data_IF_345781829059
#
_entry.id   IF_345781829059
#
_cell.length_a   1.000
_cell.length_b   1.000
_cell.length_c   1.000
_cell.angle_alpha   90.00
_cell.angle_beta   90.00
_cell.angle_gamma   90.00
#
_symmetry.space_group_name_H-M   'P 1'
#
loop_
_entity.id
_entity.type
_entity.pdbx_description
1 polymer ?
#
# COMPACT_ATOMS: atom_id res chain seq x y z
N UNK A 1 -12.43 36.26 9.66
CA UNK A 1 -11.73 36.67 7.84
C UNK A 1 -10.27 35.93 8.39
N UNK A 2 -10.31 34.70 7.97
CA UNK A 2 -8.21 34.21 8.28
C UNK A 2 -8.22 34.02 6.42
N UNK A 3 -6.90 34.82 6.27
CA UNK A 3 -6.59 35.07 5.28
C UNK A 3 -5.28 34.10 5.64
N UNK A 4 -5.14 32.44 4.93
CA UNK A 4 -4.53 32.14 4.40
C UNK A 4 -4.67 30.95 3.20
N UNK A 5 -4.33 31.75 2.47
CA UNK A 5 -4.26 31.13 1.12
C UNK A 5 -2.22 31.54 0.79
N UNK A 6 -0.98 30.76 0.68
CA UNK A 6 -0.28 30.73 -0.72
C UNK A 6 -1.11 30.85 -1.51
N UNK A 7 -1.28 31.06 -2.92
CA UNK A 7 -1.69 31.43 -3.88
C UNK A 7 -0.71 30.61 -4.34
N UNK A 8 -0.60 29.02 -4.28
CA UNK A 8 0.37 28.42 -5.50
C UNK A 8 0.54 29.59 -7.17
N UNK A 9 2.22 29.74 -7.73
CA UNK A 9 2.16 30.22 -8.85
C UNK A 9 1.52 29.41 -9.86
N UNK A 10 -0.02 29.69 -10.30
CA UNK A 10 -0.25 28.78 -11.29
C UNK A 10 0.19 28.83 -12.59
N UNK A 11 1.31 29.91 -12.94
CA UNK A 11 2.04 29.57 -14.22
C UNK A 11 2.56 28.99 -14.36
N UNK A 12 3.33 27.80 -13.21
CA UNK A 12 4.90 27.38 -13.26
C UNK A 12 3.74 25.93 -13.80
N UNK A 13 4.62 25.17 -14.55
CA UNK A 13 4.12 24.04 -15.25
C UNK A 13 4.59 22.84 -14.52
N UNK A 14 4.23 21.85 -13.69
CA UNK A 14 4.12 20.96 -12.87
C UNK A 14 3.94 19.69 -12.92
N UNK A 15 4.51 18.83 -12.34
CA UNK A 15 4.29 17.07 -12.44
C UNK A 15 3.47 16.90 -11.16
N UNK A 16 2.58 15.83 -10.92
CA UNK A 16 2.41 15.73 -10.15
C UNK A 16 2.72 13.82 -9.85
N UNK A 17 2.95 13.59 -8.76
CA UNK A 17 3.29 12.22 -7.29
C UNK A 17 2.42 12.01 -7.29
N UNK A 18 1.34 10.91 -7.64
CA UNK A 18 0.17 10.56 -6.79
C UNK A 18 0.45 9.29 -5.70
N UNK A 19 0.83 9.52 -4.48
CA UNK A 19 0.17 8.47 -3.66
C UNK A 19 -0.85 7.83 -3.03
N UNK A 20 -0.41 6.45 -2.45
CA UNK A 20 -2.04 5.64 -2.36
C UNK A 20 -1.48 4.88 -1.41
N UNK A 21 -0.44 3.56 -1.52
CA UNK A 21 -0.38 2.53 -0.60
C UNK A 21 1.23 2.43 -1.09
N UNK A 22 2.26 3.31 -1.19
CA UNK A 22 3.32 3.08 -1.62
C UNK A 22 4.15 4.42 -0.83
N UNK A 23 3.55 4.70 0.13
CA UNK A 23 4.11 6.01 1.64
C UNK A 23 5.26 5.30 1.76
N UNK A 24 5.96 5.56 1.28
CA UNK A 24 8.10 6.09 0.99
C UNK A 24 8.43 6.67 0.31
N UNK A 25 9.16 7.42 0.89
CA UNK A 25 10.18 8.14 0.17
C UNK A 25 11.18 7.58 -0.54
N UNK A 26 11.84 6.30 0.02
CA UNK A 26 12.99 5.88 -0.65
C UNK A 26 12.47 4.69 -1.61
N UNK A 27 13.27 4.51 -2.88
CA UNK A 27 13.10 3.32 -3.17
C UNK A 27 11.41 3.35 -4.22
N UNK A 28 10.66 4.53 -4.54
CA UNK A 28 9.59 4.71 -5.06
C UNK A 28 9.87 4.89 -6.63
N UNK A 29 9.39 3.73 -7.07
CA UNK A 29 9.68 3.88 -8.51
C UNK A 29 8.90 5.17 -9.14
N UNK A 30 7.30 5.45 -9.07
CA UNK A 30 6.60 7.12 -9.43
C UNK A 30 6.87 8.08 -9.41
N UNK A 31 7.68 7.94 -7.78
CA UNK A 31 8.12 9.46 -7.24
C UNK A 31 9.85 9.48 -8.03
N UNK A 32 10.88 8.41 -8.01
CA UNK A 32 11.84 8.96 -9.01
C UNK A 32 11.91 9.12 -10.32
N UNK A 33 10.78 8.61 -11.06
CA UNK A 33 10.21 8.85 -12.17
C UNK A 33 9.61 10.23 -12.48
N UNK A 34 9.02 10.56 -11.52
CA UNK A 34 8.35 11.70 -11.64
C UNK A 34 9.72 12.69 -11.22
N UNK A 35 10.80 12.66 -10.46
CA UNK A 35 11.75 13.64 -10.15
C UNK A 35 12.68 13.40 -11.58
N UNK A 36 12.64 12.75 -11.96
CA UNK A 36 13.91 12.77 -13.21
C UNK A 36 13.29 13.28 -14.45
N UNK A 37 11.74 14.25 -14.22
CA UNK A 37 10.77 14.63 -15.46
C UNK A 37 11.35 16.33 -15.56
N UNK A 38 12.46 16.67 -14.98
CA UNK A 38 12.71 18.19 -15.67
C UNK A 38 11.84 18.99 -14.96
N UNK A 39 10.53 18.80 -14.33
CA UNK A 39 10.10 19.70 -13.92
C UNK A 39 9.37 19.54 -12.35
N UNK A 40 9.26 21.13 -11.26
CA UNK A 40 9.11 21.25 -9.75
C UNK A 40 7.93 19.68 -9.83
N UNK A 41 8.09 18.93 -8.54
CA UNK A 41 6.94 18.13 -8.51
C UNK A 41 6.59 17.99 -7.27
N UNK A 42 4.75 18.19 -7.09
CA UNK A 42 4.34 18.06 -6.17
C UNK A 42 3.87 16.84 -5.69
N UNK A 43 3.60 16.02 -4.69
CA UNK A 43 3.35 14.83 -3.90
C UNK A 43 2.03 15.20 -3.99
N UNK A 44 1.63 14.06 -4.07
CA UNK A 44 -0.50 14.05 -3.95
C UNK A 44 -0.87 12.87 -3.33
N UNK A 45 -1.63 12.88 -2.02
CA UNK A 45 -2.35 12.09 -1.18
C UNK A 45 -3.97 12.30 -1.22
N UNK A 46 -4.78 11.20 -1.40
CA UNK A 46 -6.26 11.68 -1.90
C UNK A 46 -6.48 10.77 -0.83
N UNK A 47 -7.09 11.18 0.39
CA UNK A 47 -8.13 10.61 1.35
C UNK A 47 -9.44 10.39 0.71
N UNK A 48 -9.57 9.14 0.02
CA UNK A 48 -10.42 8.78 -1.04
C UNK A 48 -12.19 8.77 -0.11
N UNK A 49 -12.84 9.31 -0.85
CA UNK A 49 -14.45 9.09 0.47
C UNK A 49 -14.95 8.04 -0.05
N UNK A 50 -14.85 7.03 -1.29
CA UNK A 50 -15.94 6.05 -1.68
C UNK A 50 -14.23 4.84 -0.28
N UNK A 51 -13.64 5.02 -0.14
CA UNK A 51 -12.93 4.24 0.84
C UNK A 51 -13.25 4.50 2.39
N UNK A 52 -13.45 6.04 2.77
CA UNK A 52 -13.30 6.42 4.06
C UNK A 52 -14.58 5.99 4.58
N UNK A 53 -15.92 6.32 3.45
CA UNK A 53 -17.52 6.49 3.55
C UNK A 53 -17.54 4.87 3.98
N UNK A 54 -17.19 3.70 3.67
CA UNK A 54 -17.97 2.25 3.82
C UNK A 54 -16.96 2.10 5.20
N UNK A 55 -16.32 3.03 5.88
CA UNK A 55 -15.77 2.36 7.12
C UNK A 55 -16.69 3.25 8.31
N UNK A 56 -17.34 2.41 9.12
CA UNK A 56 -18.42 2.74 10.28
C UNK A 56 -17.50 3.12 11.61
N UNK A 57 -16.04 2.74 11.81
CA UNK A 57 -15.64 3.14 12.82
C UNK A 57 -14.75 4.20 12.41
N UNK A 58 -14.66 5.59 13.38
CA UNK A 58 -13.87 6.52 13.45
C UNK A 58 -13.07 6.68 14.23
N UNK A 59 -12.35 5.78 15.14
CA UNK A 59 -11.06 5.43 15.49
C UNK A 59 -10.49 4.18 14.84
N UNK A 60 -10.35 3.90 13.03
CA UNK A 60 -10.18 3.14 12.27
C UNK A 60 -8.38 3.45 12.55
N UNK A 61 -7.53 1.83 13.03
CA UNK A 61 -6.48 2.05 13.44
C UNK A 61 -5.38 2.33 11.95
N UNK A 62 -6.13 1.57 10.75
CA UNK A 62 -5.65 1.96 9.41
C UNK A 62 -5.36 3.22 9.07
N UNK A 63 -6.52 4.26 8.69
CA UNK A 63 -6.50 5.45 8.18
C UNK A 63 -5.24 6.25 9.46
N UNK A 64 -5.77 5.53 10.73
CA UNK A 64 -4.54 6.58 11.71
C UNK A 64 -2.52 5.82 11.02
N UNK A 65 -3.08 4.41 10.81
CA UNK A 65 -0.90 4.30 10.61
C UNK A 65 -1.06 5.23 8.89
N UNK A 66 -1.71 5.69 8.11
CA UNK A 66 -1.75 5.99 6.72
C UNK A 66 -1.44 7.27 7.00
N UNK A 67 -2.00 7.92 7.99
CA UNK A 67 -2.05 9.61 8.15
C UNK A 67 -1.04 9.91 9.19
N UNK A 68 -0.42 8.79 10.00
CA UNK A 68 0.99 8.84 10.97
C UNK A 68 1.84 8.85 9.82
N UNK A 69 2.17 7.82 8.92
CA UNK A 69 2.98 7.88 7.64
C UNK A 69 3.42 8.93 6.58
N UNK A 70 2.14 9.33 6.38
CA UNK A 70 2.44 10.72 5.82
C UNK A 70 3.11 11.81 6.44
N UNK A 71 2.73 11.85 7.92
CA UNK A 71 2.85 13.06 8.80
C UNK A 71 4.20 12.78 9.03
N UNK A 72 5.33 11.46 9.17
CA UNK A 72 6.64 11.49 9.11
C UNK A 72 7.38 11.35 8.08
N UNK A 73 6.12 11.44 6.84
CA UNK A 73 6.99 11.96 5.39
C UNK A 73 7.05 13.72 5.46
N UNK A 74 5.96 14.00 5.58
CA UNK A 74 6.25 15.30 5.48
C UNK A 74 6.96 16.30 6.72
N UNK A 75 7.19 15.78 8.04
CA UNK A 75 8.07 16.32 8.64
C UNK A 75 9.28 15.86 8.24
N UNK A 76 10.05 14.77 7.44
CA UNK A 76 11.00 15.31 6.72
C UNK A 76 11.01 16.38 5.11
N UNK A 77 10.25 16.53 4.75
CA UNK A 77 10.10 16.86 3.76
C UNK A 77 10.06 18.55 4.06
N UNK A 78 9.20 19.35 5.08
CA UNK A 78 9.73 20.33 5.12
C UNK A 78 10.87 20.51 5.65
N UNK A 79 11.76 19.91 6.68
CA UNK A 79 12.83 19.89 7.26
C UNK A 79 13.75 20.42 6.47
N UNK A 80 14.22 19.63 5.11
CA UNK A 80 15.09 19.28 4.35
C UNK A 80 15.21 19.80 3.03
N UNK A 81 13.93 20.02 2.48
CA UNK A 81 13.33 20.34 1.00
C UNK A 81 12.62 21.66 1.13
N UNK A 82 12.19 22.20 2.15
CA UNK A 82 11.07 23.10 2.35
C UNK A 82 9.73 22.42 1.51
N UNK A 83 9.20 21.43 1.26
CA UNK A 83 7.91 20.99 0.50
C UNK A 83 7.43 20.33 1.68
N UNK A 84 6.23 19.38 0.53
CA UNK A 84 5.22 18.24 1.59
C UNK A 84 4.12 18.04 0.22
N UNK A 85 3.98 17.16 0.96
CA UNK A 85 2.79 16.47 0.32
C UNK A 85 1.41 16.97 0.61
N UNK A 86 0.30 17.87 -0.30
CA UNK A 86 -0.61 18.01 -0.45
C UNK A 86 -1.50 17.18 -0.30
N UNK A 87 -1.94 16.92 0.81
CA UNK A 87 -3.35 15.98 1.21
C UNK A 87 -4.74 16.93 0.92
N UNK A 88 -5.48 15.69 -0.08
CA UNK A 88 -6.66 16.37 -0.40
C UNK A 88 -8.11 15.39 0.36
N UNK A 89 -9.10 15.53 0.70
CA UNK A 89 -10.24 14.31 0.57
C UNK A 89 -11.65 14.59 -0.25
N UNK A 90 -11.60 13.74 -0.60
CA UNK A 90 -12.73 13.63 -2.26
C UNK A 90 -13.01 12.46 -2.45
N UNK A 91 -13.48 12.26 -3.93
CA UNK A 91 -13.58 11.63 -4.80
C UNK A 91 -12.49 11.82 -5.51
N UNK A 92 -11.74 10.98 -5.90
CA UNK A 92 -10.39 11.51 -6.93
C UNK A 92 -10.65 11.36 -8.29
N UNK A 93 -11.15 11.33 -8.88
CA UNK A 93 -12.15 11.99 -10.18
C UNK A 93 -12.20 13.79 -9.77
N UNK A 94 -13.12 13.68 -9.09
CA UNK A 94 -13.71 15.00 -8.83
C UNK A 94 -12.65 15.98 -8.64
N UNK A 95 -11.28 15.92 -7.66
CA UNK A 95 -10.09 16.22 -6.97
C UNK A 95 -9.25 16.57 -8.26
N UNK A 96 -9.23 15.81 -9.13
CA UNK A 96 -8.24 15.88 -10.14
C UNK A 96 -8.59 16.89 -11.41
N UNK A 97 -10.23 17.28 -11.43
CA UNK A 97 -10.40 17.63 -11.96
C UNK A 97 -10.33 19.09 -11.59
N UNK A 98 -10.55 19.74 -10.11
CA UNK A 98 -10.62 20.80 -9.34
C UNK A 98 -8.87 21.12 -9.76
N UNK A 99 -7.58 20.15 -9.63
CA UNK A 99 -6.42 19.92 -9.92
C UNK A 99 -6.37 20.94 -11.00
N UNK A 100 -6.48 20.10 -12.22
CA UNK A 100 -6.35 20.45 -13.47
C UNK A 100 -6.85 21.95 -13.66
N UNK A 101 -7.81 22.62 -12.92
CA UNK A 101 -7.96 24.36 -13.12
C UNK A 101 -7.12 24.76 -12.56
N UNK A 102 -6.51 24.39 -11.44
CA UNK A 102 -5.83 25.19 -10.32
C UNK A 102 -4.38 25.24 -10.58
N UNK A 103 -3.87 24.14 -11.23
CA UNK A 103 -2.56 23.96 -11.57
C UNK A 103 -2.03 23.69 -13.22
N UNK A 104 -0.98 24.47 -13.69
CA UNK A 104 -0.46 24.13 -14.58
C UNK A 104 -0.18 22.42 -14.89
N UNK A 105 -0.58 21.52 -14.75
CA UNK A 105 0.05 19.91 -14.31
C UNK A 105 0.31 19.28 -16.25
N UNK A 106 1.91 19.03 -16.17
CA UNK A 106 1.53 18.68 -17.48
C UNK A 106 1.57 16.86 -17.20
N UNK A 107 1.84 16.65 -16.14
CA UNK A 107 2.10 15.09 -16.45
C UNK A 107 1.85 14.28 -14.81
N UNK A 108 1.10 13.16 -14.49
CA UNK A 108 0.55 12.80 -13.69
C UNK A 108 1.61 11.30 -13.42
N UNK A 109 1.96 11.18 -12.27
CA UNK A 109 3.08 9.67 -12.21
C UNK A 109 2.29 9.15 -10.87
N UNK A 110 2.60 8.00 -11.05
CA UNK A 110 1.31 7.34 -9.83
C UNK A 110 1.87 5.60 -10.08
N UNK A 111 2.58 4.75 -8.49
CA UNK A 111 2.46 3.44 -8.99
C UNK A 111 1.56 2.35 -9.28
N UNK A 112 1.54 0.87 -9.70
CA UNK A 112 0.38 0.73 -10.19
C UNK A 112 -0.10 -0.06 -8.88
N UNK A 113 -1.77 -0.46 -9.02
CA UNK A 113 -2.22 -1.07 -7.89
C UNK A 113 -3.38 -2.58 -8.90
N UNK A 114 -3.14 -3.99 -8.23
CA UNK A 114 -4.29 -4.68 -8.55
C UNK A 114 -5.43 -5.28 -8.19
N UNK A 115 -6.07 -4.09 -7.19
CA UNK A 115 -7.16 -4.79 -6.76
C UNK A 115 -8.54 -3.82 -7.58
N UNK A 116 -9.25 -4.47 -8.20
CA UNK A 116 -10.92 -4.06 -8.95
C UNK A 116 -10.91 -2.51 -8.89
N UNK A 117 -11.23 -2.05 -7.99
CA UNK A 117 -11.70 -0.86 -7.37
C UNK A 117 -10.62 0.29 -8.05
N UNK A 118 -9.70 -0.16 -7.16
CA UNK A 118 -8.15 0.72 -7.58
C UNK A 118 -7.81 1.13 -9.40
N UNK A 119 -8.03 -0.30 -10.23
CA UNK A 119 -7.97 -0.43 -11.33
C UNK A 119 -8.81 0.26 -11.56
N UNK A 120 -10.24 0.61 -11.95
CA UNK A 120 -11.40 1.26 -12.18
C UNK A 120 -11.00 2.52 -11.99
N UNK A 121 -10.86 3.17 -10.58
CA UNK A 121 -10.35 4.44 -10.39
C UNK A 121 -9.15 5.06 -11.05
N UNK A 122 -8.36 4.12 -11.28
CA UNK A 122 -7.21 4.89 -12.19
C UNK A 122 -7.63 5.25 -13.47
N UNK A 123 -8.80 4.02 -13.97
CA UNK A 123 -8.67 4.66 -15.35
C UNK A 123 -9.47 5.37 -15.66
N UNK A 124 -10.65 5.94 -14.34
CA UNK A 124 -11.46 6.43 -14.13
C UNK A 124 -10.62 8.13 -14.47
N UNK A 125 -9.73 8.34 -13.60
CA UNK A 125 -8.25 9.48 -13.29
C UNK A 125 -7.47 9.56 -15.14
N UNK A 126 -7.38 8.16 -15.49
CA UNK A 126 -6.52 8.50 -16.50
C UNK A 126 -7.51 9.14 -17.98
N UNK A 127 -8.82 8.42 -17.83
CA UNK A 127 -9.47 9.35 -19.26
C UNK A 127 -9.59 10.98 -18.83
N UNK A 128 -9.88 11.06 -17.31
CA UNK A 128 -10.29 12.55 -16.97
C UNK A 128 -8.58 13.34 -17.64
N UNK A 129 -7.77 13.06 -17.59
CA UNK A 129 -6.37 13.68 -17.46
C UNK A 129 -6.36 13.62 -18.85
N UNK A 130 -6.32 12.29 -19.65
CA UNK A 130 -6.76 12.81 -21.21
C UNK A 130 -7.58 13.67 -22.20
N UNK A 131 -8.65 13.79 -21.38
CA UNK A 131 -9.30 14.97 -21.97
C UNK A 131 -8.77 16.18 -21.99
N UNK A 132 -7.79 16.48 -20.79
CA UNK A 132 -6.95 17.53 -20.60
C UNK A 132 -5.54 18.11 -21.41
N UNK A 133 -5.38 16.61 -22.16
CA UNK A 133 -4.24 16.75 -22.70
C UNK A 133 -2.88 16.33 -21.64
N UNK A 134 -3.39 15.59 -20.54
CA UNK A 134 -2.36 15.60 -19.69
C UNK A 134 -2.24 13.83 -19.24
N UNK A 135 -0.76 13.26 -19.30
CA UNK A 135 -1.06 12.00 -19.22
C UNK A 135 -0.76 11.08 -17.69
N UNK A 136 -1.14 10.40 -17.50
CA UNK A 136 -0.85 9.19 -16.45
C UNK A 136 0.20 8.50 -16.92
N UNK A 137 1.51 8.73 -15.93
CA UNK A 137 2.30 7.11 -16.20
C UNK A 137 2.71 6.42 -14.93
N UNK A 138 2.64 5.40 -15.50
CA UNK A 138 1.78 4.03 -13.89
C UNK A 138 3.34 3.37 -13.56
N UNK A 139 3.95 2.96 -12.92
CA UNK A 139 5.11 1.88 -12.72
C UNK A 139 4.61 0.87 -11.74
N UNK A 140 5.38 -0.26 -11.68
CA UNK A 140 5.62 -0.73 -11.09
C UNK A 140 6.23 -0.85 -9.45
N UNK A 141 5.79 -1.22 -8.64
CA UNK A 141 6.43 -0.95 -7.63
C UNK A 141 6.41 -1.49 -6.27
N UNK A 142 5.07 -2.14 -6.16
CA UNK A 142 4.92 -2.66 -4.62
C UNK A 142 4.83 -4.61 -5.04
N UNK A 143 5.72 -5.13 -5.81
CA UNK A 143 5.73 -6.15 -6.05
C UNK A 143 7.01 -6.29 -6.83
N UNK A 144 7.98 -7.73 -7.35
CA UNK A 144 8.99 -7.70 -7.90
C UNK A 144 8.47 -8.64 -9.10
N UNK A 145 7.68 -9.38 -9.36
CA UNK A 145 7.23 -9.65 -10.39
C UNK A 145 5.93 -9.15 -10.78
N UNK A 146 5.75 -8.33 -11.57
CA UNK A 146 4.23 -7.39 -12.05
C UNK A 146 3.57 -8.86 -13.36
N UNK A 147 2.46 -8.05 -13.00
CA UNK A 147 1.40 -9.06 -14.12
C UNK A 147 1.69 -10.37 -13.90
N UNK A 148 1.91 -10.08 -16.36
CA UNK A 148 2.52 -11.46 -16.82
C UNK A 148 3.83 -11.40 -17.24
N UNK A 149 4.79 -11.21 -15.92
CA UNK A 149 5.91 -11.44 -15.24
C UNK A 149 6.69 -12.59 -15.55
N UNK A 150 5.80 -13.19 -14.62
CA UNK A 150 5.98 -14.26 -14.26
C UNK A 150 4.65 -15.30 -14.58
N UNK A 151 4.96 -16.24 -15.44
CA UNK A 151 3.63 -17.02 -15.97
C UNK A 151 4.34 -19.12 -16.59
N UNK A 152 3.37 -19.41 -16.52
CA UNK A 152 3.61 -20.71 -16.79
C UNK A 152 4.22 -21.02 -17.73
N UNK A 153 4.53 -21.91 -18.14
CA UNK A 153 5.95 -22.83 -19.46
C UNK A 153 4.38 -22.44 -20.55
N UNK A 154 3.32 -22.91 -20.67
CA UNK A 154 1.97 -22.50 -21.06
C UNK A 154 1.58 -20.82 -21.44
N UNK A 155 2.15 -19.81 -20.68
CA UNK A 155 1.91 -18.75 -20.78
C UNK A 155 0.24 -18.54 -19.75
N UNK A 156 0.16 -19.40 -18.57
CA UNK A 156 -0.89 -19.47 -18.14
C UNK A 156 -0.36 -18.72 -16.66
N UNK A 157 -1.95 -17.82 -15.74
CA UNK A 157 -1.41 -17.38 -14.72
C UNK A 157 -1.02 -19.08 -13.47
N UNK A 158 -0.43 -18.62 -12.72
CA UNK A 158 -0.26 -19.64 -11.57
C UNK A 158 -1.63 -19.50 -10.61
N UNK A 159 -2.02 -21.04 -10.51
CA UNK A 159 -3.09 -20.90 -9.78
C UNK A 159 -2.62 -22.26 -8.35
N UNK A 160 -1.21 -22.81 -8.13
CA UNK A 160 -0.64 -23.60 -7.20
C UNK A 160 0.39 -22.29 -6.47
N UNK A 161 0.83 -22.80 -5.83
CA UNK A 161 1.61 -21.63 -4.64
C UNK A 161 3.54 -22.32 -4.94
N UNK A 162 3.58 -23.26 -4.86
CA UNK A 162 5.03 -24.27 -4.88
C UNK A 162 5.89 -23.87 -6.29
N UNK A 163 4.26 -24.34 -7.64
CA UNK A 163 5.33 -24.38 -8.79
C UNK A 163 5.75 -22.72 -8.92
N UNK A 164 4.44 -21.72 -8.25
CA UNK A 164 4.81 -20.36 -8.39
C UNK A 164 5.89 -19.67 -7.50
N UNK A 165 6.15 -20.27 -6.92
CA UNK A 165 7.34 -19.97 -5.63
C UNK A 165 8.62 -20.35 -6.63
N UNK A 166 8.66 -21.58 -7.20
CA UNK A 166 9.88 -22.62 -7.69
C UNK A 166 10.40 -21.11 -8.76
N UNK A 167 9.25 -21.15 -9.70
CA UNK A 167 9.96 -20.15 -10.66
C UNK A 167 9.82 -18.96 -10.55
N UNK A 168 9.34 -18.09 -9.30
CA UNK A 168 9.92 -16.54 -8.81
C UNK A 168 10.72 -16.93 -7.95
N UNK A 169 11.64 -17.53 -7.36
CA UNK A 169 13.34 -17.49 -6.94
C UNK A 169 14.10 -18.18 -7.91
N UNK A 170 13.59 -18.89 -9.19
CA UNK A 170 14.43 -18.99 -10.32
C UNK A 170 14.92 -17.67 -10.85
N UNK A 171 13.74 -16.88 -11.00
CA UNK A 171 13.81 -15.75 -12.07
C UNK A 171 14.20 -14.66 -11.40
N UNK A 172 14.04 -14.76 -10.02
CA UNK A 172 14.28 -13.63 -9.00
C UNK A 172 16.73 -13.74 -8.72
N UNK A 173 16.64 -15.04 -8.79
CA UNK A 173 18.23 -15.35 -8.93
C UNK A 173 18.78 -15.18 -9.82
N UNK A 174 18.41 -15.48 -11.37
CA UNK A 174 18.79 -15.27 -12.78
C UNK A 174 18.83 -13.29 -12.64
N UNK A 175 18.02 -12.95 -12.51
CA UNK A 175 17.74 -11.31 -12.48
C UNK A 175 18.97 -10.36 -11.49
N UNK A 176 19.10 -9.31 -12.51
CA UNK A 176 19.66 -8.11 -11.53
C UNK A 176 18.29 -7.53 -10.93
N UNK A 177 18.86 -7.23 -9.58
CA UNK A 177 18.07 -6.30 -8.63
C UNK A 177 17.90 -4.80 -8.48
N UNK A 178 16.62 -4.54 -9.73
CA UNK A 178 16.52 -3.11 -9.97
C UNK A 178 15.96 -2.53 -8.36
N UNK A 179 16.22 -1.44 -7.71
CA UNK A 179 16.17 -0.04 -7.39
C UNK A 179 15.63 1.07 -7.48
N UNK A 180 15.20 1.84 -7.02
CA UNK A 180 14.80 3.33 -7.64
C UNK A 180 15.01 4.43 -6.46
N UNK A 181 16.23 4.61 -6.77
CA UNK A 181 16.95 5.62 -5.14
C UNK A 181 15.83 7.38 -5.63
N UNK A 182 14.72 7.29 -5.05
CA UNK A 182 14.06 8.44 -5.37
C UNK A 182 14.26 9.60 -3.75
N UNK A 183 14.98 8.72 -3.11
CA UNK A 183 15.36 9.42 -1.74
C UNK A 183 16.86 10.55 -2.46
N UNK A 184 17.38 10.52 -3.04
CA UNK A 184 18.51 11.37 -3.74
C UNK A 184 17.98 12.17 -4.33
N UNK A 185 16.73 12.26 -5.32
CA UNK A 185 16.19 13.53 -6.29
C UNK A 185 15.22 14.36 -5.47
N UNK A 186 15.33 14.62 -4.30
CA UNK A 186 14.18 15.35 -3.59
C UNK A 186 14.19 16.72 -3.94
N UNK A 187 15.43 16.58 -3.75
CA UNK A 187 16.12 18.24 -4.19
C UNK A 187 14.81 19.22 -5.42
N UNK A 188 14.20 17.75 -6.19
CA UNK A 188 13.55 18.26 -7.47
C UNK A 188 12.00 18.38 -7.57
N UNK A 189 11.84 18.33 -5.91
CA UNK A 189 10.32 18.75 -5.34
C UNK A 189 10.11 19.93 -5.85
N UNK A 190 8.62 20.41 -5.53
CA UNK A 190 8.01 21.94 -5.54
C UNK A 190 8.53 22.24 -3.98
N UNK A 191 8.89 23.62 -3.88
CA UNK A 191 10.01 24.27 -2.84
C UNK A 191 8.82 24.88 -2.12
N UNK A 192 7.67 24.69 -2.27
CA UNK A 192 6.32 24.94 -1.21
C UNK A 192 5.98 24.23 -0.60
N UNK A 193 5.39 24.44 0.27
CA UNK A 193 4.34 23.54 1.75
C UNK A 193 3.19 23.86 1.53
N UNK A 194 2.44 22.95 1.21
CA UNK A 194 1.19 22.26 1.02
C UNK A 194 0.14 22.45 2.79
N UNK A 195 -0.70 22.73 2.74
CA UNK A 195 -1.35 22.79 4.01
C UNK A 195 -1.57 21.64 4.83
N UNK A 196 -1.52 21.62 6.05
CA UNK A 196 -1.26 20.26 6.56
C UNK A 196 -3.18 20.01 6.87
N UNK A 197 -3.60 18.54 6.63
CA UNK A 197 -4.79 18.53 6.56
C UNK A 197 -4.11 17.52 8.03
N UNK A 198 -5.30 17.32 9.10
CA UNK A 198 -5.67 17.19 10.26
C UNK A 198 -6.58 15.36 10.10
N UNK A 199 -6.20 14.82 10.93
CA UNK A 199 -7.55 13.59 11.68
C UNK A 199 -8.46 13.98 11.28
N UNK A 200 -8.46 14.62 12.37
CA UNK A 200 -9.79 15.21 12.20
C UNK A 200 -10.42 16.21 11.01
N UNK A 201 -9.87 16.37 10.57
CA UNK A 201 -10.59 17.23 9.39
C UNK A 201 -10.96 16.61 8.27
N UNK A 202 -10.55 14.90 8.37
CA UNK A 202 -10.86 13.66 7.36
C UNK A 202 -11.88 12.94 8.08
N UNK A 203 -12.75 13.38 9.32
CA UNK A 203 -13.63 13.04 9.93
C UNK A 203 -13.13 11.80 10.71
N UNK A 204 -11.88 11.63 10.99
CA UNK A 204 -11.37 10.21 12.15
C UNK A 204 -10.83 11.21 13.06
N UNK A 205 -10.70 9.86 14.22
CA UNK A 205 -9.71 10.08 15.73
C UNK A 205 -8.66 9.11 15.40
N UNK A 206 -7.40 9.98 16.19
CA UNK A 206 -6.17 9.08 16.89
C UNK A 206 -6.54 7.90 17.63
N UNK A 207 -6.50 6.72 17.67
CA UNK A 207 -6.85 5.34 17.88
C UNK A 207 -5.90 5.52 19.54
N UNK A 208 -4.98 6.23 19.73
CA UNK A 208 -3.92 6.35 21.00
C UNK A 208 -3.30 5.10 20.17
N UNK A 209 -2.94 4.65 19.43
CA UNK A 209 -2.08 2.89 18.72
C UNK A 209 -0.77 2.67 18.49
N UNK A 210 -0.10 1.91 18.83
CA UNK A 210 1.16 1.91 18.47
C UNK A 210 1.61 0.88 18.04
N UNK A 211 1.78 1.68 16.68
CA UNK A 211 2.47 0.59 15.54
C UNK A 211 3.60 0.13 15.89
N UNK A 212 3.87 -1.14 14.96
CA UNK A 212 5.27 -1.57 14.62
C UNK A 212 5.96 -0.75 13.94
N UNK A 213 7.49 -0.67 14.15
CA UNK A 213 8.13 -0.11 13.51
C UNK A 213 8.46 -0.72 12.23
N UNK A 214 8.83 0.46 10.78
CA UNK A 214 9.29 -0.06 9.75
C UNK A 214 10.43 -0.51 9.48
N UNK A 215 10.95 -0.92 10.41
CA UNK A 215 12.56 -1.46 10.02
C UNK A 215 12.74 -2.97 10.68
N UNK A 216 11.97 -4.10 10.60
CA UNK A 216 12.09 -5.33 11.15
C UNK A 216 13.29 -5.63 11.86
N UNK A 217 14.25 -6.10 12.45
CA UNK A 217 15.06 -7.00 13.32
C UNK A 217 15.58 -8.04 12.50
N UNK A 218 17.03 -7.55 12.02
CA UNK A 218 17.72 -9.03 11.33
C UNK A 218 17.46 -10.25 12.12
N UNK A 219 17.61 -10.29 13.07
CA UNK A 219 17.82 -11.54 13.91
C UNK A 219 16.17 -12.28 14.33
N UNK A 220 15.06 -10.93 13.98
CA UNK A 220 14.39 -11.81 13.89
C UNK A 220 13.94 -12.61 12.40
N UNK A 221 14.53 -11.42 11.36
CA UNK A 221 14.14 -12.67 9.98
C UNK A 221 14.73 -13.83 9.35
N UNK A 222 16.09 -13.65 10.83
CA UNK A 222 17.26 -15.26 10.43
C UNK A 222 16.68 -16.11 11.52
N UNK A 223 16.03 -15.71 12.54
CA UNK A 223 15.24 -16.78 13.29
C UNK A 223 13.71 -17.30 12.63
N UNK A 224 13.11 -16.99 11.46
CA UNK A 224 11.95 -16.75 11.32
C UNK A 224 11.80 -18.11 10.61
N UNK A 225 12.13 -19.16 10.88
CA UNK A 225 11.75 -20.49 10.33
C UNK A 225 11.70 -21.11 11.30
N UNK A 226 12.09 -20.91 12.77
CA UNK A 226 11.97 -21.24 13.48
C UNK A 226 10.84 -21.25 14.43
N UNK A 227 10.83 -19.97 14.31
CA UNK A 227 10.26 -18.99 15.36
C UNK A 227 8.59 -18.98 15.20
N UNK A 228 8.45 -18.52 13.91
CA UNK A 228 6.96 -18.01 13.18
C UNK A 228 5.58 -19.08 13.08
N UNK A 229 5.70 -20.46 13.98
CA UNK A 229 4.75 -20.86 14.34
C UNK A 229 4.34 -20.96 15.84
N UNK A 230 4.66 -20.33 16.76
CA UNK A 230 4.66 -20.24 17.39
C UNK A 230 4.32 -18.87 17.81
N UNK A 231 2.74 -18.78 18.16
CA UNK A 231 1.98 -17.52 18.85
C UNK A 231 2.94 -16.75 19.96
N UNK A 232 3.10 -17.35 20.69
CA UNK A 232 3.45 -17.35 21.95
C UNK A 232 4.66 -16.50 22.16
N UNK A 233 5.27 -16.88 21.36
CA UNK A 233 6.51 -15.80 20.87
C UNK A 233 6.16 -14.27 20.60
N UNK A 234 6.73 -13.50 21.34
CA UNK A 234 6.16 -11.84 21.37
C UNK A 234 7.07 -11.39 19.97
N UNK A 235 8.43 -12.08 19.36
CA UNK A 235 9.57 -11.64 18.63
C UNK A 235 9.26 -12.86 17.47
N UNK A 236 8.44 -13.58 17.03
CA UNK A 236 8.51 -14.41 15.97
C UNK A 236 8.16 -14.11 14.82
N UNK A 237 8.00 -13.02 14.78
CA UNK A 237 7.86 -12.39 13.27
C UNK A 237 7.84 -11.12 13.41
N UNK A 238 8.24 -10.67 11.91
CA UNK A 238 8.19 -9.43 11.62
C UNK A 238 7.08 -8.10 12.07
N UNK A 239 6.03 -8.56 11.79
CA UNK A 239 4.94 -8.00 11.98
C UNK A 239 4.90 -6.91 10.74
N UNK A 240 5.40 -7.16 9.75
CA UNK A 240 6.09 -6.02 8.27
C UNK A 240 4.11 -5.91 7.41
N UNK A 241 3.75 -6.78 7.98
CA UNK A 241 2.36 -6.77 6.52
C UNK A 241 1.80 -5.47 6.74
N UNK A 242 1.82 -4.41 7.47
CA UNK A 242 0.89 -2.84 7.47
C UNK A 242 1.97 -2.32 6.89
N UNK A 243 3.06 -2.48 6.80
CA UNK A 243 4.18 -1.56 6.30
C UNK A 243 4.12 -1.89 5.14
N UNK A 244 4.12 -3.26 4.62
CA UNK A 244 3.88 -4.01 2.95
C UNK A 244 2.38 -3.36 2.38
N UNK A 245 1.60 -3.21 3.57
CA UNK A 245 -0.05 -3.10 2.56
C UNK A 245 0.04 -1.51 2.39
N UNK A 246 0.50 -0.58 3.06
CA UNK A 246 0.57 0.94 2.76
C UNK A 246 1.95 1.29 1.97
N UNK A 247 2.76 0.44 2.11
CA UNK A 247 4.37 0.53 1.16
C UNK A 247 4.74 1.72 1.83
N UNK A 248 5.40 1.55 2.94
CA UNK A 248 6.07 2.50 4.08
C UNK A 248 7.77 1.79 3.84
N UNK A 249 7.73 0.33 3.19
CA UNK A 249 8.77 0.19 2.90
C UNK A 249 9.02 -0.75 1.81
N UNK A 250 10.13 -0.82 1.27
CA UNK A 250 10.21 -1.10 -0.03
C UNK A 250 10.47 -2.90 -0.02
N UNK A 251 9.40 -3.19 -1.10
CA UNK A 251 9.17 -4.92 -1.20
C UNK A 251 10.91 -5.12 -1.51
N UNK A 252 11.50 -4.55 -2.56
CA UNK A 252 13.19 -4.84 -3.36
C UNK A 252 13.87 -4.88 -2.13
N UNK A 253 14.04 -3.95 -1.71
CA UNK A 253 15.20 -3.85 -0.04
C UNK A 253 14.82 -5.11 1.18
N UNK A 254 13.29 -5.30 1.22
CA UNK A 254 12.95 -6.33 1.84
C UNK A 254 13.19 -7.94 1.49
N UNK A 255 12.96 -7.97 0.23
CA UNK A 255 13.11 -8.96 -0.41
C UNK A 255 14.76 -9.68 -0.72
N UNK A 256 15.81 -8.64 -0.89
CA UNK A 256 17.00 -8.74 -0.63
C UNK A 256 17.78 -9.05 0.53
N UNK A 257 17.13 -8.41 1.64
CA UNK A 257 17.53 -8.65 2.68
C UNK A 257 17.03 -9.80 3.37
N UNK A 258 15.64 -10.56 2.93
CA UNK A 258 15.37 -11.67 3.13
C UNK A 258 16.04 -12.48 2.25
N UNK A 259 16.24 -12.70 1.02
CA UNK A 259 17.33 -13.37 0.37
C UNK A 259 18.75 -14.09 1.10
N UNK A 260 19.23 -13.19 1.87
CA UNK A 260 20.50 -13.01 2.67
C UNK A 260 20.67 -14.02 4.15
N UNK A 261 18.83 -13.59 4.55
CA UNK A 261 18.83 -13.82 6.04
C UNK A 261 18.63 -15.20 6.22
N UNK A 262 17.02 -15.36 5.35
CA UNK A 262 15.91 -17.10 5.58
C UNK A 262 15.55 -16.58 4.35
N UNK A 263 15.33 -17.83 3.67
CA UNK A 263 14.64 -18.21 2.30
C UNK A 263 13.09 -18.62 2.95
N UNK A 264 13.21 -19.04 4.09
CA UNK A 264 11.86 -18.91 4.95
C UNK A 264 10.76 -17.60 4.96
N UNK A 265 11.53 -16.62 5.26
CA UNK A 265 10.99 -15.20 5.50
C UNK A 265 10.58 -15.05 4.33
N UNK A 266 11.77 -15.25 2.81
CA UNK A 266 11.53 -14.50 1.55
C UNK A 266 10.26 -15.43 0.96
N UNK A 267 9.96 -17.19 0.73
CA UNK A 267 8.83 -17.10 0.83
C UNK A 267 7.36 -16.79 1.14
N UNK A 268 7.56 -15.93 2.47
CA UNK A 268 6.35 -15.70 3.20
C UNK A 268 5.85 -13.80 2.03
N UNK A 269 7.02 -13.76 1.74
CA UNK A 269 6.87 -12.34 0.41
C UNK A 269 6.68 -12.71 -0.64
N UNK A 270 6.72 -14.14 -0.86
CA UNK A 270 6.65 -14.58 -2.44
C UNK A 270 4.90 -14.88 -1.93
N UNK A 271 4.35 -15.38 -1.04
CA UNK A 271 3.15 -16.02 -0.51
C UNK A 271 2.17 -14.21 -0.72
N UNK A 272 2.49 -13.37 -0.80
CA UNK A 272 1.97 -12.00 -0.80
C UNK A 272 1.67 -12.04 -2.39
N UNK A 273 3.06 -11.79 -2.77
CA UNK A 273 2.58 -11.79 -4.71
C UNK A 273 1.84 -12.85 -5.04
N UNK A 274 2.01 -13.67 -4.36
CA UNK A 274 1.35 -15.41 -5.02
C UNK A 274 -0.40 -14.82 -5.11
N UNK A 275 -0.95 -14.64 -3.89
CA UNK A 275 -2.24 -14.05 -4.06
C UNK A 275 -2.51 -12.34 -4.80
N UNK A 276 -1.35 -11.75 -4.30
CA UNK A 276 -1.50 -9.96 -5.61
C UNK A 276 -1.53 -10.93 -7.13
N UNK A 277 -0.90 -11.97 -7.71
CA UNK A 277 -1.21 -12.27 -9.36
C UNK A 277 -2.70 -12.92 -9.51
N UNK A 278 -2.90 -13.58 -8.58
CA UNK A 278 -4.21 -14.62 -8.33
C UNK A 278 -5.58 -13.34 -8.35
N UNK A 279 -4.85 -12.48 -7.20
CA UNK A 279 -6.27 -11.40 -7.70
C UNK A 279 -6.35 -10.17 -8.81
N UNK A 280 -4.98 -10.42 -9.71
CA UNK A 280 -4.75 -9.58 -10.92
C UNK A 280 -5.12 -10.46 -11.76
N UNK A 281 -4.81 -12.13 -12.07
CA UNK A 281 -5.56 -12.64 -13.09
C UNK A 281 -7.24 -13.51 -13.04
N UNK A 282 -7.21 -13.29 -11.60
CA UNK A 282 -9.02 -13.50 -11.69
C UNK A 282 -9.81 -12.86 -10.18
N UNK A 283 -9.76 -11.64 -11.16
CA UNK A 283 -10.54 -10.46 -10.04
C UNK A 283 -11.57 -10.91 -9.17
N UNK A 284 -12.64 -11.77 -9.99
CA UNK A 284 -14.06 -12.11 -9.06
C UNK A 284 -13.73 -12.93 -7.78
N UNK A 285 -12.21 -13.14 -7.55
CA UNK A 285 -11.71 -13.35 -6.25
C UNK A 285 -11.66 -13.03 -5.05
N UNK A 286 -11.89 -11.26 -5.53
CA UNK A 286 -12.36 -10.33 -4.42
C UNK A 286 -13.89 -10.14 -3.89
N UNK A 287 -14.64 -11.03 -4.58
CA UNK A 287 -16.28 -11.40 -4.48
C UNK A 287 -16.46 -12.45 -4.08
N UNK A 288 -15.71 -13.53 -4.59
CA UNK A 288 -16.04 -15.12 -4.01
C UNK A 288 -15.16 -16.00 -4.11
N UNK A 289 -15.46 -17.07 -4.46
CA UNK A 289 -14.75 -18.18 -3.67
C UNK A 289 -13.53 -18.38 -5.30
N UNK A 290 -12.04 -18.67 -5.25
CA UNK A 290 -11.80 -19.18 -5.91
C UNK A 290 -11.56 -20.23 -7.37
N UNK A 291 -12.19 -20.70 -6.00
CA UNK A 291 -12.65 -22.32 -7.32
C UNK A 291 -14.51 -21.97 -7.43
N UNK A 292 -15.02 -21.54 -8.50
CA UNK A 292 -16.09 -21.02 -8.96
C UNK A 292 -17.56 -22.55 -7.84
N UNK A 293 -16.84 -24.16 -8.03
CA UNK A 293 -17.56 -24.72 -7.37
C UNK A 293 -17.92 -25.02 -6.05
N UNK A 294 -17.84 -23.91 -5.17
CA UNK A 294 -17.50 -23.64 -4.13
C UNK A 294 -18.72 -22.34 -3.97
N UNK A 295 -18.93 -21.82 -4.74
CA UNK A 295 -20.55 -21.00 -4.91
C UNK A 295 -21.82 -21.92 -4.58
N UNK A 296 -21.34 -23.00 -4.88
CA UNK A 296 -22.70 -23.87 -4.19
C UNK A 296 -22.81 -24.80 -2.54
N UNK A 297 -21.25 -23.90 -2.06
CA UNK A 297 -22.14 -24.10 -0.44
C UNK A 297 -22.95 -23.32 0.10
N UNK A 298 -23.84 -24.01 0.74
CA UNK A 298 -24.57 -24.12 1.70
C UNK A 298 -24.13 -23.67 3.46
N UNK A 299 -24.07 -22.45 3.30
CA UNK A 299 -23.30 -22.03 4.90
C UNK A 299 -24.51 -22.45 5.95
N UNK A 300 -24.31 -22.26 6.76
CA UNK A 300 -25.59 -22.67 7.91
C UNK A 300 -25.71 -20.86 8.48
N UNK A 301 -25.36 -20.06 7.89
CA UNK A 301 -25.26 -18.23 8.59
C UNK A 301 -25.69 -17.98 9.53
N UNK A 302 -25.36 -19.28 10.50
CA UNK A 302 -25.43 -18.91 12.18
C UNK A 302 -25.09 -17.03 12.90
N UNK A 303 -25.99 -16.48 13.12
CA UNK A 303 -25.65 -15.10 13.53
C UNK A 303 -25.12 -14.85 14.97
N UNK A 304 -25.76 -15.93 15.33
CA UNK A 304 -25.22 -16.24 17.20
C UNK A 304 -23.83 -16.44 17.79
N UNK A 305 -23.49 -17.58 16.41
CA UNK A 305 -21.83 -18.25 16.25
C UNK A 305 -21.03 -17.22 15.76
N UNK A 306 -21.33 -16.65 15.27
CA UNK A 306 -20.62 -15.61 14.35
C UNK A 306 -20.27 -14.64 15.56
N UNK A 307 -20.85 -14.03 15.80
CA UNK A 307 -20.68 -12.40 17.02
C UNK A 307 -20.67 -13.14 17.88
N UNK A 308 -19.97 -14.72 18.46
CA UNK A 308 -19.31 -15.21 19.22
C UNK A 308 -18.09 -15.42 19.10
N UNK A 309 -17.52 -15.77 17.71
CA UNK A 309 -16.83 -15.84 17.21
C UNK A 309 -15.96 -14.33 16.53
N UNK A 310 -16.74 -13.26 17.05
CA UNK A 310 -15.68 -12.15 16.48
C UNK A 310 -15.34 -11.82 18.00
N UNK A 311 -16.16 -11.99 18.57
CA UNK A 311 -16.06 -11.56 20.40
C UNK A 311 -14.45 -12.50 21.12
N UNK A 312 -14.60 -13.41 20.06
CA UNK A 312 -13.28 -14.72 21.14
C UNK A 312 -14.36 -15.04 22.08
N UNK A 313 -15.24 -15.66 21.61
CA UNK A 313 -16.11 -16.47 23.27
C UNK A 313 -16.81 -17.10 22.73
N UNK A 314 -15.80 -18.56 22.13
CA UNK A 314 -16.49 -19.49 21.38
C UNK A 314 -16.42 -20.51 22.28
N UNK A 315 -15.75 -20.37 23.45
CA UNK A 315 -14.98 -21.21 24.24
C UNK A 315 -14.22 -22.29 23.78
N UNK A 316 -13.58 -22.32 23.10
CA UNK A 316 -12.20 -22.83 22.64
C UNK A 316 -11.15 -21.97 22.43
N UNK A 317 -9.74 -22.15 23.27
CA UNK A 317 -9.02 -21.15 23.99
C UNK A 317 -8.30 -20.34 22.87
N UNK A 318 -8.00 -20.92 21.91
CA UNK A 318 -6.74 -20.90 20.71
C UNK A 318 -7.46 -19.99 19.79
N UNK A 319 -8.98 -20.31 19.83
CA UNK A 319 -9.31 -19.55 18.68
C UNK A 319 -10.19 -17.97 19.34
N UNK A 320 -10.64 -18.45 20.64
CA UNK A 320 -10.93 -16.65 21.60
C UNK A 320 -9.33 -16.30 21.52
N UNK A 321 -8.40 -16.87 21.56
CA UNK A 321 -6.83 -15.61 22.15
C UNK A 321 -6.67 -15.11 20.71
N UNK A 322 -7.07 -15.86 19.73
CA UNK A 322 -6.69 -15.02 18.54
C UNK A 322 -7.84 -13.47 18.32
N UNK A 323 -8.82 -13.77 18.47
CA UNK A 323 -9.89 -13.29 18.25
C UNK A 323 -9.66 -12.05 18.99
N UNK A 324 -9.48 -12.21 20.31
CA UNK A 324 -9.34 -11.20 21.27
C UNK A 324 -7.62 -10.33 21.35
N UNK A 325 -7.04 -11.03 20.39
CA UNK A 325 -5.72 -10.37 20.08
C UNK A 325 -5.83 -9.27 18.80
N UNK A 326 -6.74 -9.85 17.90
CA UNK A 326 -6.85 -9.11 17.29
C UNK A 326 -8.14 -7.53 16.91
N UNK A 327 -8.55 -7.91 18.20
CA UNK A 327 -9.71 -6.84 18.74
C UNK A 327 -8.88 -6.07 19.19
N UNK A 328 -7.91 -6.51 20.28
CA UNK A 328 -7.12 -5.60 21.28
C UNK A 328 -5.66 -4.80 20.10
N UNK A 329 -5.86 -5.64 19.43
CA UNK A 329 -4.19 -5.03 18.75
C UNK A 329 -4.03 -4.59 17.24
N UNK A 330 -5.09 -5.11 17.18
CA UNK A 330 -5.10 -5.13 14.99
C UNK A 330 -4.53 -5.89 14.27
N UNK A 331 -4.31 -6.79 14.98
CA UNK A 331 -2.63 -8.17 14.75
C UNK A 331 -3.46 -9.18 15.47
N UNK A 332 -3.34 -10.62 14.46
CA UNK A 332 -3.29 -11.88 15.07
C UNK A 332 -2.24 -12.68 14.23
N UNK A 333 -1.45 -13.08 14.91
CA UNK A 333 -0.52 -14.56 14.20
C UNK A 333 -1.07 -15.13 13.36
N UNK A 334 -0.13 -15.48 12.60
CA UNK A 334 -0.51 -16.37 11.38
C UNK A 334 -1.39 -18.10 11.72
N UNK A 335 -0.18 -18.17 12.60
CA UNK A 335 -0.98 -19.60 13.13
C UNK A 335 -2.28 -19.39 14.16
#
# INVERSE_FOLDING_TARGET
MIETEPQLSKETPLTLCWFRRDLRLDDNHALWQALRSGRPVLPLFIFDSEILDALSEKEDRRVAFIYSAIEAMNRRLRKEYHSGILCLQGRPEELFGQLLNDYQIVEVYCNEDYEPYAVARDRQVEQLLASRGVSLRRFKDQVIFHKDELLTAAGKPYSVYTPYSRAWLSKYREGEQQFYPSEELLGNLLKEVPPTVTLAAIGFRDPGFQFPPADPDDGVIADYEHTRDLPALEHGVTRMGVHLRFGTVSIRKLALRASLLSETYLKELIWREFFMQVLWHFPYVAEGPFRKKYEAILWENNEADFVRWCNGTTGYPMVDAGMRELNATGFMHNR
#
